data_IF_188133186011
#
_entry.id   IF_188133186011
#
_cell.length_a   1.000
_cell.length_b   1.000
_cell.length_c   1.000
_cell.angle_alpha   90.00
_cell.angle_beta   90.00
_cell.angle_gamma   90.00
#
_symmetry.space_group_name_H-M   'P 1'
#
loop_
_entity.id
_entity.type
_entity.pdbx_description
1 polymer ?
#
# COMPACT_ATOMS: atom_id res chain seq x y z
N UNK A 1 2.33 -11.33 -6.82
CA UNK A 1 2.88 -11.21 -5.90
C UNK A 1 2.89 -9.94 -4.60
N UNK A 2 3.08 -8.41 -5.05
CA UNK A 2 1.90 -7.48 -4.61
C UNK A 2 0.99 -7.71 -4.85
N UNK A 3 0.37 -8.87 -5.01
CA UNK A 3 -0.96 -8.85 -5.50
C UNK A 3 -2.13 -9.61 -4.15
N UNK A 4 -0.83 -10.61 -3.57
CA UNK A 4 -0.99 -11.17 -2.12
C UNK A 4 -1.59 -10.40 -0.67
N UNK A 5 -0.96 -8.96 -0.92
CA UNK A 5 -1.39 -8.15 0.11
C UNK A 5 -2.40 -7.19 0.20
N UNK A 6 -2.10 -7.14 -1.27
CA UNK A 6 -2.90 -5.95 -1.66
C UNK A 6 -4.49 -5.83 -2.12
N UNK A 7 -4.70 -7.50 -2.52
CA UNK A 7 -5.87 -7.60 -3.35
C UNK A 7 -6.60 -7.91 -2.39
N UNK A 8 -6.41 -8.71 -0.82
CA UNK A 8 -7.13 -9.83 0.13
C UNK A 8 -7.52 -7.96 0.72
N UNK A 9 -6.15 -7.19 1.42
CA UNK A 9 -6.55 -5.55 1.98
C UNK A 9 -7.93 -5.24 1.30
N UNK A 10 -7.78 -4.84 -0.17
CA UNK A 10 -8.81 -3.93 -0.97
C UNK A 10 -10.27 -4.87 -0.91
N UNK A 11 -10.10 -6.08 -0.94
CA UNK A 11 -11.34 -6.85 -0.33
C UNK A 11 -12.25 -6.82 0.50
N UNK A 12 -11.15 -7.05 1.91
CA UNK A 12 -11.37 -6.74 3.17
C UNK A 12 -12.02 -5.39 3.19
N UNK A 13 -11.26 -4.36 2.83
CA UNK A 13 -11.93 -2.77 3.36
C UNK A 13 -12.91 -2.55 2.48
N UNK A 14 -13.38 -3.19 1.08
CA UNK A 14 -14.67 -3.32 0.14
C UNK A 14 -15.59 -3.84 0.91
N UNK A 15 -15.47 -5.38 1.24
CA UNK A 15 -16.64 -5.96 2.00
C UNK A 15 -17.26 -4.91 3.67
N UNK A 16 -16.09 -4.25 4.43
CA UNK A 16 -15.90 -3.62 5.59
C UNK A 16 -17.43 -2.17 5.25
N UNK A 17 -16.34 -1.67 4.21
CA UNK A 17 -17.73 -0.04 3.34
C UNK A 17 -18.81 -0.84 2.77
N UNK A 18 -19.10 -2.26 3.10
CA UNK A 18 -20.48 -2.82 2.13
C UNK A 18 -20.53 -2.80 0.72
N UNK A 19 -19.81 -1.97 0.27
CA UNK A 19 -19.46 -2.06 -1.49
C UNK A 19 -19.14 -3.12 -1.71
N UNK A 20 -20.55 -4.07 -1.53
CA UNK A 20 -20.60 -5.35 -2.30
C UNK A 20 -20.32 -5.92 -3.94
N UNK A 21 -20.84 -4.51 -4.60
CA UNK A 21 -20.52 -4.86 -5.59
C UNK A 21 -19.17 -5.02 -6.14
N UNK A 22 -18.60 -4.90 -5.63
CA UNK A 22 -16.83 -4.75 -5.93
C UNK A 22 -16.26 -6.43 -5.60
N UNK A 23 -16.75 -6.71 -4.62
CA UNK A 23 -16.44 -8.33 -3.68
C UNK A 23 -17.26 -9.42 -4.97
N UNK A 24 -18.60 -9.03 -4.99
CA UNK A 24 -19.31 -9.93 -5.64
C UNK A 24 -18.76 -10.24 -7.31
N UNK A 25 -18.10 -8.62 -7.98
CA UNK A 25 -17.83 -8.59 -9.41
C UNK A 25 -16.32 -9.51 -9.45
N UNK A 26 -15.41 -9.32 -8.20
CA UNK A 26 -14.56 -9.76 -8.36
C UNK A 26 -14.43 -11.01 -7.96
N UNK A 27 -15.35 -11.68 -7.14
CA UNK A 27 -15.80 -13.28 -6.90
C UNK A 27 -16.27 -14.29 -8.22
N UNK A 28 -16.98 -12.99 -8.85
CA UNK A 28 -17.87 -13.65 -10.44
C UNK A 28 -16.75 -13.63 -10.98
N UNK A 29 -15.68 -13.14 -11.62
CA UNK A 29 -14.64 -12.88 -12.18
C UNK A 29 -13.59 -13.64 -11.97
N UNK A 30 -13.45 -14.29 -10.90
CA UNK A 30 -12.48 -15.43 -10.19
C UNK A 30 -13.36 -16.54 -10.76
N UNK A 31 -14.47 -17.07 -10.74
CA UNK A 31 -14.93 -17.85 -11.03
C UNK A 31 -15.50 -18.03 -12.33
N UNK A 32 -15.40 -17.26 -13.21
CA UNK A 32 -15.75 -17.56 -14.58
C UNK A 32 -13.96 -17.76 -15.32
N UNK A 33 -12.74 -17.46 -14.94
CA UNK A 33 -11.74 -17.36 -15.01
C UNK A 33 -10.96 -18.96 -14.72
N UNK A 34 -11.34 -19.34 -13.19
CA UNK A 34 -11.47 -20.86 -12.56
C UNK A 34 -12.04 -21.63 -13.51
N UNK A 35 -13.73 -21.20 -14.52
CA UNK A 35 -13.79 -22.70 -15.09
C UNK A 35 -13.57 -22.52 -16.46
N UNK A 36 -12.95 -21.09 -17.20
CA UNK A 36 -12.30 -21.13 -18.30
C UNK A 36 -11.27 -22.26 -17.98
N UNK A 37 -10.22 -21.92 -17.34
CA UNK A 37 -9.08 -22.63 -16.42
C UNK A 37 -9.34 -24.43 -16.82
N UNK A 38 -10.38 -24.34 -15.87
CA UNK A 38 -10.61 -25.86 -16.03
C UNK A 38 -11.41 -26.64 -17.06
N UNK A 39 -12.26 -25.88 -18.25
CA UNK A 39 -12.24 -25.95 -18.92
C UNK A 39 -11.38 -26.49 -20.18
N UNK A 40 -10.10 -25.67 -20.07
CA UNK A 40 -9.02 -26.12 -20.92
C UNK A 40 -7.92 -27.01 -20.37
N UNK A 41 -8.32 -27.03 -19.22
CA UNK A 41 -7.07 -27.57 -18.53
C UNK A 41 -7.47 -28.60 -17.61
N UNK A 42 -8.23 -29.49 -17.54
CA UNK A 42 -9.20 -30.27 -16.55
C UNK A 42 -7.98 -30.62 -15.59
N UNK A 43 -7.81 -29.84 -14.22
CA UNK A 43 -6.80 -30.40 -13.39
C UNK A 43 -5.70 -29.07 -13.43
N UNK A 44 -5.93 -28.22 -13.81
CA UNK A 44 -4.90 -27.19 -13.47
C UNK A 44 -3.99 -26.70 -12.10
N UNK A 45 -5.59 -26.56 -11.57
CA UNK A 45 -5.10 -26.27 -10.00
C UNK A 45 -4.04 -27.37 -9.52
N UNK A 46 -4.18 -28.51 -9.35
CA UNK A 46 -3.15 -29.29 -9.20
C UNK A 46 -1.77 -29.36 -9.93
N UNK A 47 -1.77 -28.50 -11.07
CA UNK A 47 -0.64 -28.32 -12.25
C UNK A 47 -0.15 -27.34 -11.40
N UNK A 48 -0.92 -26.36 -11.03
CA UNK A 48 -0.69 -24.74 -10.45
C UNK A 48 0.11 -25.31 -8.95
N UNK A 49 -0.32 -26.23 -8.25
CA UNK A 49 0.35 -25.90 -7.04
C UNK A 49 1.13 -27.09 -7.01
N UNK A 50 1.59 -28.01 -7.75
CA UNK A 50 3.21 -28.69 -7.97
C UNK A 50 3.63 -27.78 -8.99
N UNK A 51 3.80 -27.01 -10.07
CA UNK A 51 4.22 -26.18 -10.71
C UNK A 51 5.71 -25.52 -9.72
N UNK A 52 5.40 -25.04 -8.76
CA UNK A 52 6.83 -24.70 -7.77
C UNK A 52 7.78 -25.70 -7.51
N UNK A 53 7.51 -27.15 -7.67
CA UNK A 53 8.08 -28.31 -7.20
C UNK A 53 8.77 -28.91 -8.48
N UNK A 54 8.17 -29.06 -9.76
CA UNK A 54 8.90 -28.76 -10.77
C UNK A 54 9.55 -28.48 -11.46
N UNK A 55 9.06 -27.00 -11.39
CA UNK A 55 10.26 -25.37 -11.68
C UNK A 55 10.29 -24.18 -10.57
N UNK A 56 11.26 -24.79 -9.77
CA UNK A 56 11.35 -23.95 -8.54
C UNK A 56 12.08 -22.50 -9.11
N UNK A 57 11.25 -21.32 -8.57
CA UNK A 57 11.92 -20.17 -8.69
C UNK A 57 13.27 -20.05 -9.05
N UNK A 58 13.56 -19.01 -9.36
CA UNK A 58 15.17 -18.69 -9.85
C UNK A 58 15.93 -18.06 -7.99
N UNK A 59 14.91 -17.99 -7.68
CA UNK A 59 15.48 -17.24 -5.75
C UNK A 59 15.70 -18.25 -5.42
N UNK A 60 15.08 -19.74 -5.23
CA UNK A 60 15.10 -20.67 -4.46
C UNK A 60 16.84 -20.97 -4.58
N UNK A 61 17.46 -21.43 -5.67
CA UNK A 61 18.67 -21.10 -5.82
C UNK A 61 19.76 -20.06 -5.66
N UNK A 62 19.09 -19.20 -6.13
CA UNK A 62 19.46 -17.67 -6.20
C UNK A 62 18.90 -16.57 -5.82
N UNK A 63 19.03 -16.51 -4.03
CA UNK A 63 17.93 -15.53 -3.13
C UNK A 63 18.12 -14.29 -3.71
N UNK A 64 20.09 -14.11 -4.13
CA UNK A 64 20.05 -12.58 -4.37
C UNK A 64 19.77 -11.79 -5.45
N UNK A 65 18.88 -12.91 -6.20
CA UNK A 65 18.30 -11.89 -7.60
C UNK A 65 17.55 -11.34 -6.91
N UNK A 66 16.96 -10.80 -5.77
CA UNK A 66 15.23 -10.45 -5.38
C UNK A 66 15.54 -9.85 -4.15
N UNK A 67 15.00 -9.10 -3.92
CA UNK A 67 14.83 -7.71 -2.77
C UNK A 67 14.26 -7.69 -1.90
N UNK A 68 12.75 -8.56 -1.54
CA UNK A 68 12.02 -8.74 -0.86
C UNK A 68 12.78 -9.30 0.71
N UNK A 69 11.92 -8.62 2.32
CA UNK A 69 12.76 -8.99 3.31
C UNK A 69 12.99 -10.76 3.49
N UNK A 70 12.17 -11.37 2.93
CA UNK A 70 12.62 -12.75 3.20
C UNK A 70 14.19 -13.58 2.43
N UNK A 71 13.99 -13.14 0.75
CA UNK A 71 15.09 -13.19 -0.39
C UNK A 71 16.48 -12.53 0.59
N UNK A 72 16.65 -11.17 0.86
CA UNK A 72 17.48 -10.53 1.82
C UNK A 72 17.78 -11.34 2.83
N UNK A 73 17.38 -12.25 3.98
CA UNK A 73 17.57 -12.66 5.42
C UNK A 73 18.40 -14.36 4.61
N UNK A 74 17.81 -14.84 3.12
CA UNK A 74 18.09 -15.95 2.34
C UNK A 74 19.47 -16.08 1.88
N UNK A 75 19.74 -14.68 1.37
CA UNK A 75 20.76 -13.79 0.76
C UNK A 75 22.30 -13.87 1.60
N UNK A 76 21.45 -13.17 2.82
CA UNK A 76 22.52 -13.22 3.76
C UNK A 76 22.60 -14.70 4.78
N UNK A 77 22.21 -15.93 4.11
CA UNK A 77 22.52 -17.14 5.39
C UNK A 77 22.01 -17.45 6.02
N UNK A 78 21.31 -17.03 6.45
CA UNK A 78 19.73 -17.85 7.14
C UNK A 78 18.96 -18.85 6.83
N UNK A 79 19.49 -19.57 7.74
CA UNK A 79 18.47 -20.76 7.15
C UNK A 79 17.88 -22.12 8.39
N UNK A 80 17.71 -21.24 9.71
CA UNK A 80 17.23 -21.86 10.74
C UNK A 80 15.97 -21.71 10.88
N UNK A 81 15.38 -21.89 12.13
CA UNK A 81 14.74 -20.99 13.08
C UNK A 81 14.28 -19.69 12.96
N UNK A 82 15.47 -19.31 13.28
CA UNK A 82 16.23 -17.35 13.61
C UNK A 82 15.44 -17.08 12.27
N UNK A 83 15.56 -17.89 11.35
CA UNK A 83 15.34 -16.92 9.25
C UNK A 83 13.70 -16.48 9.75
N UNK A 84 13.37 -17.42 9.72
CA UNK A 84 11.16 -17.14 10.62
C UNK A 84 10.78 -16.70 11.37
N UNK A 85 11.85 -16.37 12.37
CA UNK A 85 11.83 -15.48 13.66
C UNK A 85 12.01 -14.52 13.03
N UNK A 86 13.06 -13.70 12.42
CA UNK A 86 13.92 -12.37 11.98
C UNK A 86 12.59 -11.86 10.91
N UNK A 87 12.18 -13.07 9.59
CA UNK A 87 11.12 -12.90 8.97
C UNK A 87 9.83 -12.47 9.51
N UNK A 88 9.37 -13.43 10.63
CA UNK A 88 7.77 -12.97 11.49
C UNK A 88 8.08 -11.66 12.00
N UNK A 89 9.31 -11.53 12.87
CA UNK A 89 9.24 -10.17 13.13
C UNK A 89 9.33 -8.48 12.67
N UNK A 90 9.37 -8.68 11.28
CA UNK A 90 9.04 -7.54 10.52
C UNK A 90 7.87 -7.80 9.76
N UNK A 91 7.17 -8.85 8.78
CA UNK A 91 6.26 -8.83 8.32
C UNK A 91 5.01 -9.23 9.08
N UNK A 92 5.01 -9.49 10.49
CA UNK A 92 3.86 -9.77 10.78
C UNK A 92 3.19 -8.50 11.49
N UNK A 93 4.10 -7.41 12.19
CA UNK A 93 3.73 -6.03 12.46
C UNK A 93 3.02 -5.37 11.15
N UNK A 94 3.91 -5.46 10.16
CA UNK A 94 3.65 -5.04 8.86
C UNK A 94 2.46 -5.40 8.00
N UNK A 95 2.28 -6.87 8.05
CA UNK A 95 0.76 -7.62 8.16
C UNK A 95 -0.30 -6.37 8.92
N UNK A 96 -0.09 -6.87 10.39
CA UNK A 96 -1.10 -6.63 11.22
C UNK A 96 -1.53 -5.37 10.79
N UNK A 97 -1.04 -4.04 10.57
CA UNK A 97 -0.75 -2.86 10.20
C UNK A 97 -1.89 -2.61 9.15
N UNK A 98 -1.68 -3.07 8.07
CA UNK A 98 -2.30 -3.78 6.56
C UNK A 98 -3.81 -3.93 7.30
N UNK A 99 -3.89 -4.97 7.72
CA UNK A 99 -5.34 -5.49 8.46
C UNK A 99 -5.59 -4.57 9.20
N UNK A 100 -5.46 -3.60 10.19
CA UNK A 100 -5.58 -2.77 10.56
C UNK A 100 -6.32 -1.52 9.74
N UNK A 101 -5.71 -1.08 8.94
CA UNK A 101 -6.16 -0.34 8.28
C UNK A 101 -7.17 -0.81 7.04
N UNK A 102 -7.53 -1.93 6.60
CA UNK A 102 -8.14 -2.09 5.63
C UNK A 102 -9.51 -2.54 6.29
N UNK A 103 -9.78 -2.82 8.08
CA UNK A 103 -10.54 -2.90 8.79
C UNK A 103 -11.41 -1.62 9.33
N UNK A 104 -10.80 -0.33 9.43
CA UNK A 104 -10.87 0.98 9.63
C UNK A 104 -11.50 1.76 8.68
N UNK A 105 -12.65 1.72 9.00
CA UNK A 105 -13.99 2.41 7.59
C UNK A 105 -13.48 4.12 8.07
N UNK A 106 -12.84 4.68 8.80
CA UNK A 106 -12.21 6.01 8.54
C UNK A 106 -11.37 5.97 7.02
N UNK A 107 -10.60 5.03 7.09
CA UNK A 107 -9.14 4.84 6.16
C UNK A 107 -10.01 5.11 4.44
N UNK A 108 -9.07 5.81 4.09
CA UNK A 108 -9.16 5.63 2.05
C UNK A 108 -9.11 4.94 1.70
N UNK A 109 -9.04 4.47 0.58
CA UNK A 109 -8.87 3.17 -0.38
C UNK A 109 -7.25 3.14 -0.71
N UNK A 110 -6.66 4.58 -0.85
CA UNK A 110 -4.90 4.84 -1.60
C UNK A 110 -4.79 4.54 -0.31
N UNK A 111 -4.87 4.69 0.94
CA UNK A 111 -4.02 4.80 2.03
C UNK A 111 -3.94 3.32 2.30
N UNK A 112 -5.20 2.29 1.96
CA UNK A 112 -4.43 1.48 2.13
C UNK A 112 -4.02 0.47 1.09
N UNK A 113 -4.11 0.91 -0.17
CA UNK A 113 -3.26 0.46 -1.54
C UNK A 113 -2.26 0.54 -0.81
N UNK A 114 -1.74 1.42 -0.53
CA UNK A 114 -0.37 1.96 -0.50
C UNK A 114 0.51 1.13 0.56
N UNK A 115 -0.44 0.76 1.91
CA UNK A 115 0.29 0.12 3.22
C UNK A 115 0.32 -1.41 2.46
N UNK A 116 -0.57 -1.45 1.76
CA UNK A 116 -0.55 -2.70 1.34
C UNK A 116 0.08 -3.09 -0.04
N UNK A 117 0.97 -2.24 -0.85
CA UNK A 117 2.01 -2.25 -2.02
C UNK A 117 3.13 -2.33 -0.83
N UNK A 118 3.61 -1.53 0.18
CA UNK A 118 5.01 -1.96 0.56
C UNK A 118 4.98 -2.24 1.89
N UNK A 119 4.06 -3.12 2.26
CA UNK A 119 4.06 -4.51 3.00
C UNK A 119 4.65 -5.39 2.36
N UNK A 120 3.57 -5.82 1.10
CA UNK A 120 3.60 -6.88 0.02
C UNK A 120 5.35 -6.57 0.16
N UNK A 121 6.08 -5.67 -0.45
CA UNK A 121 7.42 -5.91 -1.14
C UNK A 121 8.16 -6.06 0.10
N UNK A 122 7.70 -6.64 1.70
CA UNK A 122 8.69 -7.19 2.67
C UNK A 122 7.68 -8.57 3.22
N UNK A 123 6.48 -8.50 3.44
CA UNK A 123 6.03 -9.71 3.17
C UNK A 123 5.83 -10.98 2.09
N UNK A 124 6.10 -10.45 1.12
CA UNK A 124 6.26 -11.74 -0.08
C UNK A 124 7.13 -12.59 -0.26
N UNK A 125 7.59 -13.55 -0.22
CA UNK A 125 8.00 -14.39 -0.19
C UNK A 125 9.00 -14.15 -1.64
N UNK A 126 8.88 -13.06 -2.49
CA UNK A 126 9.23 -13.35 -3.76
C UNK A 126 8.96 -11.58 -4.22
N UNK A 127 10.10 -11.32 -4.95
CA UNK A 127 9.93 -9.64 -5.32
C UNK A 127 11.07 -9.51 -5.94
N UNK A 128 11.19 -8.82 -7.59
CA UNK A 128 12.24 -8.21 -8.29
C UNK A 128 12.32 -6.85 -8.19
N UNK A 129 13.05 -6.18 -8.80
CA UNK A 129 13.62 -5.06 -9.10
C UNK A 129 12.39 -4.60 -10.53
N UNK A 130 11.94 -5.24 -11.42
CA UNK A 130 10.75 -4.77 -12.01
C UNK A 130 9.79 -4.48 -11.81
N UNK A 131 9.57 -5.14 -10.54
CA UNK A 131 8.31 -5.11 -9.43
C UNK A 131 8.21 -3.57 -8.36
N UNK A 132 9.29 -2.99 -9.06
CA UNK A 132 9.45 -1.60 -7.88
C UNK A 132 8.68 -0.38 -8.68
N UNK A 133 8.08 0.00 -10.17
CA UNK A 133 7.74 1.20 -10.20
C UNK A 133 5.92 0.64 -9.79
N UNK A 134 5.67 -0.07 -9.34
CA UNK A 134 4.31 0.06 -8.53
C UNK A 134 4.52 0.98 -7.08
N UNK A 135 5.41 0.75 -6.48
CA UNK A 135 5.94 2.01 -5.53
C UNK A 135 5.36 3.30 -5.60
N UNK A 136 5.95 3.15 -6.65
CA UNK A 136 5.38 4.76 -6.93
C UNK A 136 4.26 5.46 -6.36
N UNK A 137 2.97 4.45 -6.37
CA UNK A 137 1.66 4.45 -5.88
C UNK A 137 1.90 5.12 -4.37
N UNK A 138 2.51 4.15 -3.73
CA UNK A 138 2.38 4.42 -2.22
C UNK A 138 3.63 5.74 -1.95
N UNK A 139 4.13 6.31 -2.72
CA UNK A 139 5.24 7.19 -2.26
C UNK A 139 4.84 8.26 -2.39
N UNK A 140 3.59 8.45 -3.52
CA UNK A 140 2.93 9.65 -4.05
C UNK A 140 1.86 9.56 -3.21
N UNK A 141 0.88 8.95 -2.26
CA UNK A 141 -0.43 8.48 -1.33
C UNK A 141 1.01 9.70 0.11
N UNK A 142 2.09 8.60 0.31
CA UNK A 142 2.52 9.04 1.69
C UNK A 142 3.07 10.72 1.22
N UNK A 143 3.78 11.12 0.07
CA UNK A 143 4.08 12.78 0.01
C UNK A 143 2.49 13.74 -0.13
N UNK A 144 1.45 12.73 -0.77
CA UNK A 144 0.30 14.06 -0.70
C UNK A 144 1.00 15.24 -1.18
N UNK A 145 0.16 16.25 -0.78
CA UNK A 145 0.55 17.72 -1.34
C UNK A 145 2.01 18.35 -0.49
N UNK A 146 2.54 17.52 -0.11
CA UNK A 146 3.91 17.94 0.83
C UNK A 146 4.93 18.32 -0.08
N UNK A 147 5.01 18.08 -1.07
CA UNK A 147 6.01 18.30 -2.47
C UNK A 147 5.63 19.55 -3.44
N UNK A 148 6.07 20.76 -3.40
CA UNK A 148 5.68 21.03 -4.64
C UNK A 148 5.69 20.40 -6.05
N UNK A 149 4.98 20.24 -6.68
CA UNK A 149 5.09 19.61 -8.50
C UNK A 149 6.21 19.69 -9.22
N UNK A 150 7.29 20.14 -9.31
CA UNK A 150 8.44 20.14 -9.45
C UNK A 150 9.29 18.97 -8.67
N UNK A 151 9.32 19.39 -7.48
CA UNK A 151 9.76 18.13 -6.48
C UNK A 151 9.38 17.16 -6.90
N UNK A 152 7.93 17.12 -7.08
CA UNK A 152 7.29 15.39 -6.72
C UNK A 152 7.67 14.74 -8.38
N UNK A 153 8.13 15.63 -9.22
CA UNK A 153 7.95 15.49 -11.15
C UNK A 153 9.83 14.66 -10.63
N UNK A 154 10.62 15.36 -10.01
CA UNK A 154 11.90 15.10 -9.86
C UNK A 154 12.02 13.76 -9.14
N UNK A 155 11.22 13.64 -7.85
CA UNK A 155 11.07 12.42 -7.02
C UNK A 155 11.07 11.34 -7.91
N UNK A 156 9.68 11.84 -9.35
CA UNK A 156 9.32 9.99 -9.98
C UNK A 156 10.31 10.28 -10.70
N UNK A 157 10.99 11.09 -11.63
CA UNK A 157 11.77 10.92 -12.64
C UNK A 157 13.02 10.05 -12.01
N UNK A 158 13.68 10.51 -10.88
CA UNK A 158 14.90 10.14 -9.91
C UNK A 158 14.12 8.31 -9.59
N UNK A 159 12.94 8.00 -9.57
CA UNK A 159 12.46 6.47 -8.73
C UNK A 159 12.44 5.76 -9.97
N UNK A 160 11.67 6.77 -11.19
CA UNK A 160 11.84 5.85 -12.40
C UNK A 160 13.03 5.61 -13.05
N UNK A 161 14.19 6.16 -13.11
CA UNK A 161 15.44 6.13 -13.78
C UNK A 161 16.67 5.42 -13.29
N UNK A 162 16.79 5.56 -11.20
CA UNK A 162 17.98 5.54 -10.85
C UNK A 162 17.70 3.73 -10.51
N UNK A 163 16.65 3.25 -10.36
CA UNK A 163 16.63 1.72 -10.68
C UNK A 163 17.41 1.09 -12.21
N UNK A 164 17.15 1.75 -13.12
CA UNK A 164 17.63 1.43 -14.36
C UNK A 164 18.76 1.98 -14.96
N UNK A 165 19.44 2.94 -14.34
CA UNK A 165 20.37 3.79 -14.41
C UNK A 165 21.45 2.68 -13.29
N UNK A 166 21.17 2.28 -12.06
CA UNK A 166 21.95 1.54 -10.91
C UNK A 166 21.60 0.09 -11.72
N UNK A 167 21.02 -0.62 -12.33
CA UNK A 167 20.85 -1.60 -13.44
C UNK A 167 22.19 -1.75 -14.14
N UNK A 168 22.19 -0.82 -15.37
CA UNK A 168 22.99 -0.03 -16.21
C UNK A 168 24.36 -0.47 -16.17
N UNK A 169 24.89 0.34 -14.92
CA UNK A 169 25.83 0.58 -14.46
C UNK A 169 26.69 -0.90 -13.79
N UNK A 170 25.28 -1.75 -13.07
CA UNK A 170 26.19 -3.38 -12.81
C UNK A 170 26.05 -4.59 -13.59
N UNK A 171 25.04 -4.22 -15.21
CA UNK A 171 25.39 -4.59 -16.36
C UNK A 171 26.92 -4.14 -17.02
N UNK A 172 27.24 -3.72 -17.30
CA UNK A 172 28.36 -2.71 -17.83
C UNK A 172 29.61 -2.92 -17.10
N UNK A 173 29.68 -3.48 -15.78
CA UNK A 173 30.94 -3.72 -14.94
C UNK A 173 30.45 -5.44 -14.77
N UNK A 174 29.97 -6.25 -15.81
CA UNK A 174 29.77 -7.80 -15.66
C UNK A 174 29.05 -8.24 -14.40
N UNK A 175 27.99 -7.46 -13.41
CA UNK A 175 27.91 -7.77 -12.42
C UNK A 175 26.25 -8.71 -12.77
N UNK A 176 25.73 -8.34 -13.69
CA UNK A 176 24.04 -9.12 -13.70
C UNK A 176 24.21 -10.03 -15.00
N UNK A 177 23.66 -11.11 -14.52
CA UNK A 177 23.24 -12.01 -15.40
C UNK A 177 24.11 -13.12 -15.94
N UNK A 178 25.64 -13.16 -14.98
CA UNK A 178 26.93 -14.37 -15.10
C UNK A 178 25.92 -15.57 -14.12
N UNK A 179 25.71 -16.61 -15.19
CA UNK A 179 25.52 -17.73 -14.92
C UNK A 179 26.12 -18.24 -13.26
N UNK A 180 25.48 -18.58 -12.26
CA UNK A 180 26.78 -19.30 -11.31
C UNK A 180 28.10 -17.93 -10.09
N UNK A 181 27.37 -17.06 -10.31
CA UNK A 181 27.73 -15.59 -9.54
C UNK A 181 26.70 -14.72 -9.27
N UNK A 182 27.12 -14.81 -7.59
CA UNK A 182 26.16 -13.76 -7.05
C UNK A 182 26.19 -12.44 -8.07
N UNK A 183 24.45 -12.20 -7.96
CA UNK A 183 24.35 -10.75 -8.80
C UNK A 183 24.15 -10.15 -7.60
N UNK A 184 24.36 -8.72 -8.05
CA UNK A 184 24.14 -8.04 -6.33
C UNK A 184 22.79 -7.25 -6.91
N UNK A 185 21.81 -8.05 -6.97
CA UNK A 185 20.39 -7.44 -7.39
C UNK A 185 19.54 -7.11 -5.90
N UNK A 186 20.10 -7.44 -4.93
CA UNK A 186 19.89 -7.26 -3.75
C UNK A 186 20.21 -6.21 -3.25
N UNK A 187 20.90 -5.29 -3.38
CA UNK A 187 21.32 -4.12 -3.69
C UNK A 187 20.44 -3.18 -3.82
N UNK A 188 19.07 -3.29 -4.82
CA UNK A 188 17.75 -2.52 -4.71
C UNK A 188 17.02 -2.65 -4.07
N UNK A 189 17.28 -3.54 -2.62
CA UNK A 189 16.60 -3.10 -1.34
C UNK A 189 16.35 -1.63 -0.96
N UNK A 190 17.38 -0.43 -1.20
CA UNK A 190 17.30 0.27 -1.12
C UNK A 190 15.95 1.49 -0.94
N UNK A 191 15.05 0.94 -2.38
CA UNK A 191 13.70 1.66 -2.38
C UNK A 191 12.75 0.98 -1.60
N UNK A 192 12.07 -0.12 -1.12
CA UNK A 192 11.94 -0.14 -0.43
C UNK A 192 11.57 -0.11 1.05
N UNK A 193 13.18 0.10 1.34
CA UNK A 193 13.76 0.35 2.52
C UNK A 193 13.32 1.62 3.28
N UNK A 194 13.96 2.83 1.67
CA UNK A 194 13.40 4.25 1.98
C UNK A 194 12.44 4.21 2.02
N UNK A 195 11.17 3.62 1.25
CA UNK A 195 9.73 3.97 1.78
C UNK A 195 9.16 3.98 2.91
N UNK A 196 9.54 2.71 3.34
CA UNK A 196 9.38 1.99 4.94
C UNK A 196 9.79 3.08 5.74
N UNK A 197 11.21 3.90 5.82
CA UNK A 197 11.35 4.89 6.38
C UNK A 197 10.78 6.07 6.34
N UNK A 198 10.25 6.85 5.27
CA UNK A 198 9.64 7.72 4.69
C UNK A 198 8.07 7.47 5.69
N UNK A 199 7.49 6.32 5.31
CA UNK A 199 5.98 5.59 6.07
C UNK A 199 6.07 5.87 7.68
N UNK A 200 6.95 5.29 8.11
CA UNK A 200 7.46 5.10 9.65
C UNK A 200 7.28 6.35 9.79
N UNK A 201 8.45 7.60 10.40
CA UNK A 201 8.85 8.88 9.77
C UNK A 201 7.01 9.90 9.67
N UNK A 202 5.99 9.46 9.31
CA UNK A 202 4.94 10.02 8.51
C UNK A 202 4.34 9.81 9.68
N UNK A 203 4.21 8.20 9.63
CA UNK A 203 3.03 7.71 10.26
C UNK A 203 3.03 8.32 12.00
N UNK A 204 4.78 8.36 12.64
CA UNK A 204 5.23 8.69 14.02
C UNK A 204 4.76 10.72 14.28
N UNK A 205 5.07 10.79 12.70
CA UNK A 205 4.38 12.91 13.12
C UNK A 205 2.98 12.56 13.50
N UNK A 206 2.09 11.76 12.46
CA UNK A 206 1.01 11.73 12.39
C UNK A 206 0.06 11.97 13.69
N UNK A 207 0.92 10.43 14.45
CA UNK A 207 0.20 10.39 16.19
C UNK A 207 0.81 11.49 17.26
N UNK A 208 1.68 11.91 16.79
CA UNK A 208 2.01 13.53 18.12
C UNK A 208 1.87 14.57 17.22
N UNK A 209 0.98 14.74 16.50
CA UNK A 209 0.16 16.03 16.93
C UNK A 209 -0.79 15.94 17.55
N UNK A 210 -0.84 16.84 18.55
CA UNK A 210 -2.10 16.89 19.40
C UNK A 210 -3.38 16.94 18.70
N UNK A 211 -4.66 16.73 18.77
CA UNK A 211 -6.02 17.16 18.10
C UNK A 211 -5.97 18.18 19.15
N UNK A 212 -5.80 19.20 19.00
CA UNK A 212 -5.86 20.84 19.25
C UNK A 212 -8.01 20.40 19.30
N UNK A 213 -8.46 19.91 20.33
CA UNK A 213 -10.09 20.35 20.31
C UNK A 213 -9.80 22.05 20.64
N UNK A 214 -10.09 22.47 19.71
CA UNK A 214 -10.57 23.60 19.46
C UNK A 214 -11.67 23.21 20.63
N UNK A 215 -12.05 23.76 21.36
CA UNK A 215 -13.17 23.94 22.14
C UNK A 215 -13.58 25.53 21.02
N UNK A 216 -14.63 25.45 20.34
CA UNK A 216 -15.35 26.64 20.14
C UNK A 216 -15.90 26.88 21.29
N UNK A 217 -15.83 28.61 21.55
CA UNK A 217 -16.41 29.20 22.84
C UNK A 217 -17.92 29.00 22.15
N UNK A 218 -18.47 28.58 22.32
CA UNK A 218 -20.46 28.45 21.61
C UNK A 218 -20.73 29.26 22.53
N UNK A 219 -20.61 30.85 23.01
CA UNK A 219 -21.26 31.79 23.78
C UNK A 219 -20.22 32.95 24.35
N UNK A 220 -20.47 33.81 23.32
CA UNK A 220 -20.43 35.12 23.34
C UNK A 220 -20.84 36.26 22.67
N UNK A 221 -21.80 35.86 21.76
CA UNK A 221 -22.29 36.69 20.54
C UNK A 221 -23.88 36.65 20.54
N UNK A 222 -24.66 36.08 21.29
CA UNK A 222 -25.82 36.68 21.91
C UNK A 222 -26.31 37.62 23.00
N UNK A 223 -25.18 38.54 23.56
CA UNK A 223 -25.80 39.11 25.17
C UNK A 223 -26.10 40.66 24.25
N UNK A 224 -26.05 41.06 23.47
CA UNK A 224 -26.12 42.73 22.80
C UNK A 224 -26.99 42.64 21.86
N UNK A 225 -28.55 42.43 22.12
CA UNK A 225 -29.51 43.30 21.90
C UNK A 225 -30.60 43.00 22.10
N UNK A 226 -31.73 42.97 22.89
CA UNK A 226 -33.14 43.40 23.13
C UNK A 226 -33.05 43.79 24.76
N UNK A 227 -34.10 44.57 25.38
CA UNK A 227 -35.40 44.88 24.26
C UNK A 227 -35.50 46.44 24.82
N UNK A 228 -36.39 47.69 24.41
CA UNK A 228 -37.71 47.63 24.53
C UNK A 228 -38.29 48.73 24.05
N UNK A 229 -39.79 48.68 22.92
CA UNK A 229 -40.78 49.76 23.39
C UNK A 229 -41.99 48.90 22.58
N UNK A 230 -43.13 48.69 23.29
CA UNK A 230 -44.32 48.38 23.57
C UNK A 230 -45.32 49.52 22.63
N UNK A 231 -46.02 48.84 21.83
CA UNK A 231 -47.50 49.50 21.94
C UNK A 231 -48.47 49.79 20.80
N UNK A 232 -49.03 48.79 20.68
CA UNK A 232 -50.63 49.06 19.97
C UNK A 232 -50.87 49.91 18.94
N UNK A 233 -52.03 48.89 18.27
CA UNK A 233 -53.03 49.77 17.90
C UNK A 233 -53.47 48.91 16.49
N UNK A 234 -54.98 48.55 16.01
CA UNK A 234 -55.84 48.67 15.14
C UNK A 234 -55.43 48.74 13.54
N UNK A 235 -55.85 47.30 13.03
CA UNK A 235 -57.38 47.21 12.03
C UNK A 235 -57.46 47.91 10.77
N UNK A 236 -58.02 46.74 10.17
CA UNK A 236 -59.04 47.45 8.58
C UNK A 236 -58.74 48.67 8.13
N UNK A 237 -58.33 48.22 6.68
CA UNK A 237 -58.97 48.99 5.76
C UNK A 237 -59.21 48.26 4.26
N UNK A 238 -60.50 47.92 4.13
CA UNK A 238 -61.19 47.85 2.47
C UNK A 238 -60.73 46.91 1.08
N UNK A 239 -61.06 46.18 0.95
CA UNK A 239 -61.81 45.15 -0.23
C UNK A 239 -62.63 46.59 -1.16
N UNK A 240 -62.18 47.13 -2.40
CA UNK A 240 -62.79 47.18 -3.84
C UNK A 240 -61.43 47.51 -4.84
N UNK A 241 -61.75 46.45 -5.55
CA UNK A 241 -62.33 46.28 -7.01
C UNK A 241 -62.86 44.95 -7.22
#
# INVERSE_FOLDING_TARGET
>A
QLTILVLPGVLLWAARRRRWGVVVGFAATLAVLALASWLLIPGWLGQMLDAPRQTPPPTENSPWIGTTWFLLLKSAGFRSWSFWALYALVAAPLLATVLKASLDRSKPLHDVLALGLLAACIVAPYGRNYDFPVLLIPLFVLLGTRLSEIAGAVLLVALLLLPYAQYWIMARRGLVGQIGRPSPEFLFAWVPLFLAGVWLTTAFQRSRRPTLTTHEPATALSALHQPESIATGDAAMLTRD
#
